data_IF_337018650879
#
_entry.id   IF_337018650879
#
_cell.length_a   1.000
_cell.length_b   1.000
_cell.length_c   1.000
_cell.angle_alpha   90.00
_cell.angle_beta   90.00
_cell.angle_gamma   90.00
#
_symmetry.space_group_name_H-M   'P 1'
#
loop_
_entity.id
_entity.type
_entity.pdbx_description
1 polymer ?
#
# COMPACT_ATOMS: atom_id res chain seq x y z
N UNK A 1 -15.52 11.31 1.60
CA UNK A 1 -15.42 10.04 0.80
C UNK A 1 -15.41 10.84 -0.81
N UNK A 2 -14.72 10.10 -1.37
CA UNK A 2 -14.47 10.94 -3.06
C UNK A 2 -14.47 9.24 -3.72
N UNK A 3 -16.11 9.28 -4.40
CA UNK A 3 -16.28 8.08 -4.64
C UNK A 3 -15.83 7.39 -6.16
N UNK A 4 -14.69 6.49 -6.54
CA UNK A 4 -14.35 6.30 -7.62
C UNK A 4 -12.76 7.11 -7.52
N UNK A 5 -12.46 7.35 -7.16
CA UNK A 5 -10.70 8.16 -6.52
C UNK A 5 -9.92 6.93 -6.89
N UNK A 6 -9.78 5.61 -6.25
CA UNK A 6 -9.15 4.77 -6.71
C UNK A 6 -8.96 4.55 -8.38
N UNK A 7 -10.08 4.33 -8.74
CA UNK A 7 -10.22 4.10 -10.31
C UNK A 7 -9.67 5.07 -11.11
N UNK A 8 -9.54 6.49 -10.73
CA UNK A 8 -8.88 7.61 -11.25
C UNK A 8 -7.43 7.80 -11.32
N UNK A 9 -7.19 7.06 -10.06
CA UNK A 9 -5.40 6.89 -9.76
C UNK A 9 -5.08 5.84 -10.53
N UNK A 10 -5.38 4.64 -10.83
CA UNK A 10 -5.28 3.82 -11.80
C UNK A 10 -5.07 4.21 -13.14
N UNK A 11 -6.20 4.25 -13.59
CA UNK A 11 -6.23 5.54 -15.03
C UNK A 11 -5.11 6.51 -15.07
N UNK A 12 -4.97 7.22 -14.60
CA UNK A 12 -3.66 8.54 -14.86
C UNK A 12 -2.38 7.74 -14.34
N UNK A 13 -2.23 6.58 -13.66
CA UNK A 13 -0.98 5.99 -13.52
C UNK A 13 -0.63 5.23 -14.76
N UNK A 14 -1.37 4.77 -15.08
CA UNK A 14 -1.26 3.74 -16.52
C UNK A 14 -1.75 4.39 -18.05
N UNK A 15 -1.98 5.89 -17.90
CA UNK A 15 -2.49 7.00 -19.04
C UNK A 15 -0.97 7.46 -19.44
N UNK A 16 -0.11 7.81 -17.84
CA UNK A 16 0.83 8.64 -18.00
C UNK A 16 2.44 7.36 -18.26
N UNK A 17 1.96 5.64 -18.65
CA UNK A 17 2.85 4.82 -18.38
C UNK A 17 3.99 4.91 -17.26
N UNK A 18 3.61 4.97 -16.11
CA UNK A 18 4.07 5.42 -14.77
C UNK A 18 3.78 3.63 -13.90
N UNK A 19 3.76 2.65 -14.55
CA UNK A 19 3.37 1.56 -14.08
C UNK A 19 4.61 1.15 -12.89
N UNK A 20 5.93 1.03 -13.49
CA UNK A 20 6.99 0.75 -13.18
C UNK A 20 8.12 1.55 -11.95
N UNK A 21 7.49 3.18 -12.16
CA UNK A 21 7.81 4.06 -11.23
C UNK A 21 7.13 4.57 -10.55
N UNK A 22 6.04 4.06 -10.03
CA UNK A 22 5.37 4.47 -8.85
C UNK A 22 4.64 3.59 -7.87
N UNK A 23 4.61 3.79 -6.84
CA UNK A 23 3.38 2.66 -5.87
C UNK A 23 2.72 3.58 -5.07
N UNK A 24 1.48 2.92 -4.98
CA UNK A 24 0.04 4.00 -4.13
C UNK A 24 0.38 3.14 -2.98
N UNK A 25 0.39 4.06 -1.84
CA UNK A 25 -0.04 3.97 -0.28
C UNK A 25 -1.08 5.08 0.21
N UNK A 26 -2.06 4.88 1.37
CA UNK A 26 -2.64 5.12 2.36
C UNK A 26 -2.77 5.29 3.80
N UNK A 27 -3.18 5.58 4.35
CA UNK A 27 -3.71 5.49 5.38
C UNK A 27 -4.89 4.77 5.76
N UNK A 28 -5.98 4.91 4.71
CA UNK A 28 -7.18 4.49 4.63
C UNK A 28 -6.77 3.11 3.84
N UNK A 29 -6.75 1.60 4.36
CA UNK A 29 -6.69 0.17 3.69
C UNK A 29 -7.32 -0.47 3.11
N UNK A 30 -8.66 -0.29 3.41
CA UNK A 30 -9.66 -0.28 2.34
C UNK A 30 -9.73 0.75 0.77
N UNK A 31 -9.07 1.88 0.70
CA UNK A 31 -8.85 2.55 -0.61
C UNK A 31 -7.93 1.18 -1.01
N UNK A 32 -6.52 0.84 -0.43
CA UNK A 32 -5.63 0.00 -1.57
C UNK A 32 -6.11 -0.92 -1.24
N UNK A 33 -7.15 -2.06 -0.89
CA UNK A 33 -7.75 -3.23 -0.90
C UNK A 33 -8.02 -3.05 -2.27
N UNK A 34 -9.11 -1.83 -1.99
CA UNK A 34 -10.14 -1.84 -3.44
C UNK A 34 -9.49 -1.23 -4.66
N UNK A 35 -8.32 -0.45 -4.55
CA UNK A 35 -7.19 -0.59 -5.58
C UNK A 35 -6.71 -1.59 -6.03
N UNK A 36 -6.74 -2.61 -5.07
CA UNK A 36 -6.05 -4.16 -6.01
C UNK A 36 -7.51 -4.68 -6.15
N UNK A 37 -8.53 -4.66 -6.04
CA UNK A 37 -9.72 -5.27 -7.11
C UNK A 37 -10.13 -5.24 -8.10
N UNK A 38 -9.20 -3.51 -8.47
CA UNK A 38 -9.42 -2.95 -9.66
C UNK A 38 -8.04 -2.74 -10.93
N UNK A 39 -6.77 -3.44 -9.94
CA UNK A 39 -5.78 -3.27 -10.76
C UNK A 39 -4.84 -4.38 -9.89
N UNK A 40 -4.47 -5.72 -10.47
CA UNK A 40 -3.89 -6.39 -10.31
C UNK A 40 -2.41 -6.50 -10.43
N UNK A 41 -1.58 -5.29 -11.25
CA UNK A 41 -0.47 -5.05 -12.00
C UNK A 41 0.08 -3.52 -10.97
N UNK A 42 -0.83 -3.07 -10.31
CA UNK A 42 -0.39 -1.49 -9.64
C UNK A 42 0.46 -2.16 -8.50
N UNK A 43 1.55 -1.25 -8.05
CA UNK A 43 2.59 -1.50 -6.84
C UNK A 43 1.57 -1.46 -5.75
N UNK A 44 1.48 -1.77 -4.70
CA UNK A 44 0.81 -1.22 -3.84
C UNK A 44 1.94 -1.15 -2.11
N UNK A 45 1.43 -0.10 -0.96
CA UNK A 45 1.65 0.07 0.16
C UNK A 45 0.92 -0.07 1.02
N UNK A 46 1.17 -0.04 2.40
CA UNK A 46 1.03 0.37 3.76
C UNK A 46 1.60 1.22 4.43
N UNK A 47 0.74 2.69 4.84
CA UNK A 47 1.28 3.58 5.83
C UNK A 47 0.83 3.49 7.10
N UNK A 48 1.46 3.52 7.89
CA UNK A 48 1.40 3.52 9.66
C UNK A 48 1.91 4.53 10.15
N UNK A 49 1.38 4.88 11.23
CA UNK A 49 2.01 5.44 12.31
C UNK A 49 2.01 4.47 13.39
N UNK A 50 2.75 3.44 13.68
CA UNK A 50 3.22 2.67 14.63
C UNK A 50 3.73 1.50 13.92
N UNK A 51 4.26 0.42 14.75
CA UNK A 51 4.76 -0.86 14.93
C UNK A 51 3.63 -2.01 14.76
N UNK A 52 3.39 -2.15 13.17
CA UNK A 52 1.82 -2.97 13.52
C UNK A 52 2.40 -4.65 12.50
N UNK A 53 2.62 -5.42 13.03
CA UNK A 53 3.22 -6.51 12.91
C UNK A 53 1.47 -7.50 12.33
N UNK A 54 0.77 -7.02 12.83
CA UNK A 54 -0.50 -7.99 12.66
C UNK A 54 -1.11 -7.66 11.13
N UNK A 55 -0.43 -6.59 10.26
CA UNK A 55 -1.13 -6.18 9.28
C UNK A 55 -0.71 -6.75 8.14
N UNK A 56 0.82 -7.42 8.10
CA UNK A 56 1.46 -8.38 7.15
C UNK A 56 1.13 -9.28 6.45
N UNK A 57 -0.30 -10.36 7.69
CA UNK A 57 -0.92 -11.30 6.70
C UNK A 57 -1.47 -10.55 5.67
N UNK A 58 -2.40 -9.44 6.40
CA UNK A 58 -3.45 -8.44 5.01
C UNK A 58 -2.06 -8.47 3.73
N UNK A 59 -1.65 -7.68 4.37
CA UNK A 59 -0.61 -7.03 2.94
C UNK A 59 -0.02 -8.41 2.14
N UNK A 60 0.35 -9.27 2.52
CA UNK A 60 0.17 -10.36 1.86
C UNK A 60 -1.33 -10.59 1.35
N UNK A 61 -2.33 -10.69 1.65
CA UNK A 61 -3.25 -10.77 1.14
C UNK A 61 -3.61 -10.16 -0.48
N UNK A 62 -3.69 -8.77 -0.26
CA UNK A 62 -3.81 -7.96 -1.10
C UNK A 62 -2.37 -7.72 -2.13
N UNK A 63 -1.50 -8.24 -2.07
CA UNK A 63 -0.03 -8.41 -2.80
C UNK A 63 0.29 -6.91 -2.72
N UNK A 64 0.50 -6.30 -1.57
CA UNK A 64 1.10 -5.12 -1.04
C UNK A 64 2.67 -5.49 -0.53
N UNK A 65 3.66 -4.84 -1.16
CA UNK A 65 4.59 -5.09 -0.89
C UNK A 65 5.44 -3.95 0.07
N UNK A 66 4.87 -2.86 0.12
CA UNK A 66 5.84 -1.66 0.45
C UNK A 66 5.15 -1.24 1.45
N UNK A 67 6.45 -1.50 2.57
CA UNK A 67 5.68 -0.99 4.41
C UNK A 67 6.30 0.32 4.72
N UNK A 68 5.38 1.93 4.55
CA UNK A 68 5.85 2.48 5.03
C UNK A 68 5.39 3.14 6.30
N UNK A 69 6.67 3.54 7.58
CA UNK A 69 6.45 3.92 8.94
C UNK A 69 6.94 5.02 9.11
N UNK A 70 6.74 5.79 10.39
CA UNK A 70 7.18 6.46 10.83
C UNK A 70 8.63 6.09 11.44
N UNK A 71 9.76 6.45 11.14
CA UNK A 71 10.88 5.77 11.83
C UNK A 71 11.39 5.92 13.53
N UNK A 72 10.09 6.45 14.36
CA UNK A 72 10.40 6.48 15.54
C UNK A 72 9.80 5.39 16.02
N UNK A 73 8.93 4.05 14.99
CA UNK A 73 8.49 2.85 15.10
C UNK A 73 9.81 1.81 14.73
N UNK A 74 10.34 2.29 13.80
CA UNK A 74 11.20 1.61 13.60
C UNK A 74 12.74 1.25 13.92
N UNK A 75 12.07 0.21 15.22
CA UNK A 75 13.19 -0.68 16.04
C UNK A 75 13.65 -1.52 15.31
N UNK A 76 14.68 -1.72 15.77
CA UNK A 76 15.56 -3.51 15.21
C UNK A 76 14.91 -4.24 15.26
N UNK A 77 13.48 -4.67 16.81
CA UNK A 77 13.07 -5.99 17.16
C UNK A 77 11.40 -5.63 16.05
N UNK A 78 11.33 -4.76 15.80
CA UNK A 78 10.13 -4.85 14.52
C UNK A 78 10.74 -4.93 13.28
N UNK A 79 11.51 -4.22 13.00
CA UNK A 79 12.64 -4.76 11.69
C UNK A 79 12.67 -5.91 11.41
N UNK A 80 12.76 -6.95 12.22
CA UNK A 80 13.03 -8.52 12.55
C UNK A 80 11.66 -8.94 12.45
N UNK A 81 10.43 -8.52 12.02
CA UNK A 81 9.51 -9.01 11.79
C UNK A 81 9.10 -8.51 10.64
N UNK A 82 9.77 -7.75 9.71
CA UNK A 82 9.04 -7.59 7.95
C UNK A 82 10.33 -8.84 7.63
N UNK A 83 9.01 -9.74 7.27
CA UNK A 83 9.45 -10.90 6.27
C UNK A 83 9.48 -10.40 4.40
#
# INVERSE_FOLDING_TARGET
MYPGLEQAVSDVVRKAGMLEQVYVISFDHFSIARLRELDMDIPLGLVFHGSMPHFFPFMKEIDATYLCVRLSFLTESYARTIE
#
